data_IF_423082966508
#
_entry.id   IF_423082966508
#
_cell.length_a   1.000
_cell.length_b   1.000
_cell.length_c   1.000
_cell.angle_alpha   90.00
_cell.angle_beta   90.00
_cell.angle_gamma   90.00
#
_symmetry.space_group_name_H-M   'P 1'
#
loop_
_entity.id
_entity.type
_entity.pdbx_description
1 polymer ?
#
# COMPACT_ATOMS: atom_id res chain seq x y z
N UNK A 1 11.83 38.19 -14.79
CA UNK A 1 12.50 36.45 -15.13
C UNK A 1 13.31 36.00 -14.66
N UNK A 2 13.18 35.74 -13.33
CA UNK A 2 13.60 35.23 -11.89
C UNK A 2 12.79 34.29 -11.37
N UNK A 3 11.90 33.94 -11.92
CA UNK A 3 10.74 33.13 -11.02
C UNK A 3 10.44 31.78 -11.60
N UNK A 4 11.30 31.70 -13.17
CA UNK A 4 10.36 30.70 -13.80
C UNK A 4 11.57 29.65 -13.41
N UNK A 5 12.85 29.84 -13.20
CA UNK A 5 14.23 28.79 -13.23
C UNK A 5 13.83 28.05 -11.39
N UNK A 6 13.44 28.69 -10.67
CA UNK A 6 13.16 27.25 -9.66
C UNK A 6 11.99 26.19 -9.71
N UNK A 7 11.31 26.51 -10.92
CA UNK A 7 9.86 25.62 -10.74
C UNK A 7 10.81 24.22 -11.85
N UNK A 8 11.61 24.67 -12.50
CA UNK A 8 12.22 23.97 -13.29
C UNK A 8 13.58 22.63 -12.99
N UNK A 9 13.94 23.17 -11.73
CA UNK A 9 14.40 22.92 -10.84
C UNK A 9 14.16 21.57 -10.19
N UNK A 10 12.70 21.98 -9.46
CA UNK A 10 11.98 21.02 -8.77
C UNK A 10 11.26 20.04 -9.11
N UNK A 11 10.94 20.39 -10.43
CA UNK A 11 10.22 18.66 -11.36
C UNK A 11 11.06 17.94 -12.02
N UNK A 12 12.34 18.46 -12.11
CA UNK A 12 13.28 17.29 -12.21
C UNK A 12 14.20 16.78 -10.91
N UNK A 13 14.15 17.00 -9.78
CA UNK A 13 14.72 16.70 -8.95
C UNK A 13 13.74 15.38 -8.39
N UNK A 14 12.67 15.13 -9.06
CA UNK A 14 11.77 14.12 -8.37
C UNK A 14 11.24 12.86 -9.49
N UNK A 15 11.36 13.37 -10.51
CA UNK A 15 11.46 12.40 -11.42
C UNK A 15 12.83 11.23 -11.37
N UNK A 16 13.82 12.38 -10.92
CA UNK A 16 15.44 11.29 -10.29
C UNK A 16 15.28 10.45 -9.38
N UNK A 17 14.65 10.53 -8.37
CA UNK A 17 13.88 9.81 -6.86
C UNK A 17 13.65 8.87 -7.39
N UNK A 18 12.83 8.68 -8.01
CA UNK A 18 11.97 7.80 -8.62
C UNK A 18 12.91 6.33 -9.46
N UNK A 19 13.45 7.31 -10.40
CA UNK A 19 14.53 6.30 -11.24
C UNK A 19 15.79 5.84 -10.16
N UNK A 20 15.77 6.55 -9.01
CA UNK A 20 17.16 6.09 -8.14
C UNK A 20 16.99 4.39 -7.35
N UNK A 21 17.72 3.21 -8.17
CA UNK A 21 17.74 2.55 -7.32
C UNK A 21 18.34 1.93 -5.51
N UNK A 22 18.16 1.18 -5.30
CA UNK A 22 18.89 1.05 -3.86
C UNK A 22 20.29 0.73 -4.11
N UNK A 23 21.34 1.29 -3.66
CA UNK A 23 22.83 1.06 -3.78
C UNK A 23 23.13 -0.37 -3.71
N UNK A 24 23.85 -1.13 -4.38
CA UNK A 24 23.96 -2.93 -4.00
C UNK A 24 25.00 -2.80 -2.97
N UNK A 25 25.94 -2.09 -2.12
CA UNK A 25 26.41 -1.93 -0.82
C UNK A 25 25.28 -2.06 -0.04
N UNK A 26 24.28 -1.22 -0.14
CA UNK A 26 23.15 -1.36 1.10
C UNK A 26 21.90 -2.31 0.70
N UNK A 27 21.72 -3.06 -0.27
CA UNK A 27 20.74 -4.08 -0.43
C UNK A 27 20.91 -4.13 -2.19
N UNK A 28 19.62 -5.61 -2.32
CA UNK A 28 19.33 -5.98 -3.95
C UNK A 28 18.05 -5.14 -4.28
N UNK A 29 17.80 -4.77 -5.55
CA UNK A 29 16.27 -4.52 -6.12
C UNK A 29 15.97 -5.70 -7.05
N UNK A 30 15.13 -6.25 -6.76
CA UNK A 30 14.51 -6.87 -7.68
C UNK A 30 12.94 -6.76 -8.44
N UNK A 31 13.22 -7.10 -9.48
CA UNK A 31 12.01 -7.02 -10.12
C UNK A 31 11.55 -8.82 -10.46
N UNK A 32 10.06 -8.82 -11.15
CA UNK A 32 9.11 -10.02 -11.75
C UNK A 32 8.77 -10.03 -12.90
N UNK A 33 9.12 -10.94 -13.88
CA UNK A 33 8.16 -10.26 -15.25
C UNK A 33 7.82 -12.04 -15.66
N UNK A 34 6.82 -12.17 -16.65
CA UNK A 34 6.94 -13.38 -16.95
C UNK A 34 7.30 -13.34 -18.71
N UNK A 35 7.88 -14.83 -18.88
CA UNK A 35 7.74 -14.70 -20.71
C UNK A 35 7.60 -16.13 -20.69
N UNK A 36 6.57 -16.96 -21.59
CA UNK A 36 6.39 -17.85 -21.87
C UNK A 36 6.00 -18.70 -20.92
N UNK A 37 4.80 -18.33 -20.37
CA UNK A 37 4.36 -18.34 -18.99
C UNK A 37 5.10 -18.88 -17.57
N UNK A 38 6.23 -18.48 -17.89
CA UNK A 38 7.76 -18.74 -17.18
C UNK A 38 7.81 -17.59 -16.32
N UNK A 39 8.00 -17.43 -14.71
CA UNK A 39 8.15 -16.36 -13.87
C UNK A 39 9.70 -16.15 -13.95
N UNK A 40 10.18 -15.03 -14.05
CA UNK A 40 11.50 -14.94 -14.51
C UNK A 40 11.60 -14.03 -12.97
N UNK A 41 12.93 -13.95 -12.55
CA UNK A 41 13.28 -12.83 -11.46
C UNK A 41 14.66 -12.07 -12.01
N UNK A 42 14.30 -10.75 -11.85
CA UNK A 42 15.59 -9.83 -12.29
C UNK A 42 16.16 -9.19 -11.35
N UNK A 43 17.47 -9.44 -11.34
CA UNK A 43 18.01 -8.33 -10.44
C UNK A 43 18.65 -6.94 -11.34
N UNK A 44 17.71 -5.89 -10.32
CA UNK A 44 17.67 -4.70 -11.55
C UNK A 44 18.72 -4.01 -11.18
N UNK A 45 19.50 -3.83 -12.01
CA UNK A 45 20.99 -2.48 -12.04
C UNK A 45 20.59 -1.58 -12.28
N UNK A 46 20.50 -0.95 -13.52
CA UNK A 46 19.81 0.44 -13.68
C UNK A 46 17.91 0.47 -14.34
N UNK A 47 17.69 1.52 -13.81
CA UNK A 47 16.25 1.85 -14.17
C UNK A 47 16.39 3.75 -15.05
N UNK A 48 15.83 3.50 -16.37
CA UNK A 48 15.58 3.94 -17.20
C UNK A 48 14.57 5.16 -17.50
N UNK A 49 13.53 4.28 -16.56
CA UNK A 49 12.26 4.84 -16.16
C UNK A 49 10.89 4.13 -16.95
N UNK A 50 10.70 4.03 -18.22
CA UNK A 50 10.31 3.12 -18.97
C UNK A 50 10.82 1.77 -19.01
N UNK A 51 11.87 1.70 -18.88
CA UNK A 51 12.70 0.29 -19.20
C UNK A 51 13.78 0.07 -18.00
N UNK A 52 14.26 -1.28 -17.43
CA UNK A 52 15.47 -1.54 -16.61
C UNK A 52 16.77 -2.32 -17.65
N UNK A 53 17.61 -2.02 -16.96
CA UNK A 53 18.54 -3.26 -17.37
C UNK A 53 18.66 -4.00 -15.98
N UNK A 54 18.82 -5.28 -16.32
CA UNK A 54 18.48 -6.11 -15.79
C UNK A 54 18.95 -7.66 -15.40
N UNK A 55 19.78 -8.53 -14.62
CA UNK A 55 20.08 -9.89 -14.71
C UNK A 55 19.47 -10.53 -14.63
N UNK A 56 18.93 -11.85 -15.55
CA UNK A 56 17.75 -12.83 -15.28
C UNK A 56 18.19 -13.80 -14.17
N UNK A 57 18.03 -13.79 -13.38
CA UNK A 57 18.68 -14.59 -12.16
C UNK A 57 17.87 -16.05 -12.33
N UNK A 58 16.94 -16.22 -13.11
CA UNK A 58 16.00 -17.35 -12.90
C UNK A 58 16.64 -18.47 -14.31
N UNK A 59 16.89 -17.79 -15.15
CA UNK A 59 17.47 -18.39 -16.50
C UNK A 59 19.38 -18.49 -16.28
N UNK A 60 19.50 -17.27 -15.57
CA UNK A 60 21.28 -18.03 -15.15
C UNK A 60 21.30 -18.98 -14.43
N UNK A 61 20.31 -19.36 -13.13
CA UNK A 61 20.46 -19.96 -12.36
C UNK A 61 19.74 -21.38 -12.96
N UNK A 62 18.66 -21.42 -14.04
CA UNK A 62 17.83 -22.30 -14.38
C UNK A 62 16.78 -22.36 -13.10
N UNK A 63 15.90 -21.74 -12.49
CA UNK A 63 15.47 -21.43 -11.43
C UNK A 63 14.20 -21.21 -11.69
N UNK A 64 13.09 -21.37 -11.27
CA UNK A 64 11.49 -21.43 -11.25
C UNK A 64 11.29 -20.81 -9.89
N UNK A 65 9.76 -20.34 -9.94
CA UNK A 65 9.27 -19.63 -8.92
C UNK A 65 9.43 -18.46 -8.50
N UNK A 66 8.76 -17.54 -7.93
CA UNK A 66 8.94 -16.13 -7.71
C UNK A 66 10.18 -15.29 -6.97
N UNK A 67 9.90 -14.22 -6.09
CA UNK A 67 11.40 -13.26 -6.13
C UNK A 67 11.23 -14.39 -4.44
N UNK A 68 10.75 -14.50 -4.11
CA UNK A 68 10.98 -15.33 -2.44
C UNK A 68 11.60 -16.79 -2.64
N UNK A 69 10.99 -17.32 -3.58
CA UNK A 69 12.00 -18.32 -3.95
C UNK A 69 12.87 -18.81 -4.15
N UNK A 70 13.40 -17.52 -5.55
CA UNK A 70 14.60 -17.51 -6.21
C UNK A 70 15.64 -16.85 -4.81
N UNK A 71 14.93 -15.66 -4.30
CA UNK A 71 15.70 -15.65 -2.74
C UNK A 71 16.21 -16.88 -2.06
N UNK A 72 15.19 -17.33 -1.78
CA UNK A 72 15.52 -18.96 -0.76
C UNK A 72 16.92 -19.71 -1.32
N UNK A 73 16.75 -19.96 -2.87
CA UNK A 73 17.85 -21.04 -3.37
C UNK A 73 19.32 -19.90 -3.33
N UNK A 74 19.37 -19.21 -3.72
CA UNK A 74 20.32 -18.47 -4.00
C UNK A 74 21.05 -17.16 -2.96
N UNK A 75 20.15 -17.05 -1.82
CA UNK A 75 20.47 -16.20 -0.16
C UNK A 75 21.19 -14.99 -1.07
N UNK A 76 21.21 -14.04 -0.26
CA UNK A 76 21.50 -12.62 0.15
C UNK A 76 22.77 -12.20 -0.39
N UNK A 77 23.58 -13.53 -0.04
CA UNK A 77 25.48 -12.99 -0.17
C UNK A 77 25.48 -13.03 -1.92
N UNK A 78 24.97 -14.29 -2.10
CA UNK A 78 24.96 -14.24 -3.93
C UNK A 78 24.55 -13.56 -4.96
N UNK A 79 23.42 -12.85 -4.52
CA UNK A 79 22.85 -11.63 -5.31
C UNK A 79 23.45 -10.82 -4.78
N UNK A 80 23.67 -10.33 -3.99
CA UNK A 80 24.26 -9.26 -3.97
C UNK A 80 25.98 -8.41 -4.23
N UNK A 81 26.59 -10.14 -4.37
CA UNK A 81 27.25 -10.05 -4.93
C UNK A 81 27.76 -10.07 -6.55
N UNK A 82 26.66 -10.35 -7.21
CA UNK A 82 26.33 -10.10 -8.57
C UNK A 82 25.92 -8.61 -8.60
N UNK A 83 25.44 -8.43 -7.89
CA UNK A 83 24.47 -6.48 -7.71
C UNK A 83 26.03 -5.85 -8.15
N UNK A 84 27.13 -6.07 -6.88
CA UNK A 84 28.11 -5.70 -6.75
C UNK A 84 29.41 -5.47 -7.87
N UNK A 85 29.38 -6.95 -8.55
CA UNK A 85 30.35 -7.03 -9.28
C UNK A 85 30.29 -6.53 -10.59
N UNK A 86 28.96 -6.00 -10.81
CA UNK A 86 28.32 -5.73 -12.23
C UNK A 86 29.18 -5.80 -13.73
N UNK A 87 29.38 -6.80 -13.62
CA UNK A 87 30.72 -7.01 -14.74
C UNK A 87 29.78 -8.68 -15.90
N UNK A 88 28.19 -8.41 -15.59
CA UNK A 88 27.55 -9.39 -16.57
C UNK A 88 27.00 -8.22 -17.64
N UNK A 89 26.47 -9.19 -18.35
CA UNK A 89 25.42 -8.56 -19.76
C UNK A 89 24.24 -8.64 -18.93
N UNK A 90 23.51 -7.30 -19.34
CA UNK A 90 22.43 -7.10 -18.74
C UNK A 90 21.18 -7.21 -20.11
N UNK A 91 20.51 -7.65 -19.62
CA UNK A 91 19.17 -7.33 -20.50
C UNK A 91 18.21 -6.33 -20.39
N UNK A 92 17.44 -5.80 -21.52
CA UNK A 92 16.55 -4.56 -21.60
C UNK A 92 15.27 -5.24 -21.04
N UNK A 93 14.35 -4.90 -20.30
CA UNK A 93 12.94 -4.81 -19.87
C UNK A 93 12.07 -4.03 -20.03
N UNK A 94 11.13 -3.92 -20.24
CA UNK A 94 10.12 -2.75 -20.07
C UNK A 94 9.23 -2.90 -18.47
N UNK A 95 8.98 -1.55 -18.23
CA UNK A 95 8.83 -1.65 -16.79
C UNK A 95 7.02 -1.93 -16.60
N UNK A 96 6.61 -1.55 -18.00
CA UNK A 96 4.90 -2.02 -18.13
C UNK A 96 4.65 -3.57 -17.79
N UNK A 97 5.37 -4.64 -18.54
CA UNK A 97 5.40 -5.74 -18.44
C UNK A 97 6.24 -6.37 -17.34
N UNK A 98 6.74 -5.76 -16.06
CA UNK A 98 6.50 -6.04 -14.42
C UNK A 98 5.42 -6.79 -13.98
N UNK A 99 6.03 -7.59 -12.91
CA UNK A 99 4.66 -8.03 -12.52
C UNK A 99 4.69 -7.83 -11.28
N UNK A 100 3.71 -7.71 -10.06
CA UNK A 100 3.74 -7.83 -9.09
C UNK A 100 4.52 -7.98 -8.20
N UNK A 101 4.97 -7.35 -7.04
CA UNK A 101 5.71 -8.05 -6.18
C UNK A 101 5.54 -8.59 -5.13
N UNK A 102 4.44 -8.33 -5.02
CA UNK A 102 3.56 -8.68 -3.54
C UNK A 102 2.87 -10.20 -3.85
N UNK A 103 3.38 -10.98 -5.30
CA UNK A 103 2.86 -12.31 -5.48
C UNK A 103 1.63 -12.08 -5.91
N UNK A 104 0.49 -13.44 -5.99
CA UNK A 104 -0.91 -13.47 -6.19
C UNK A 104 -1.66 -13.90 -5.40
N UNK A 105 -1.37 -13.87 -4.16
CA UNK A 105 -1.71 -14.52 -2.77
C UNK A 105 -3.15 -13.46 -2.65
N UNK A 106 -4.55 -13.71 -2.27
CA UNK A 106 -5.45 -12.74 -1.99
C UNK A 106 -5.73 -12.09 -0.60
N UNK A 107 -4.78 -13.14 0.27
CA UNK A 107 -5.60 -12.50 2.00
C UNK A 107 -3.68 -12.01 2.23
N UNK A 108 -4.02 -10.49 3.23
CA UNK A 108 -3.17 -9.79 3.30
C UNK A 108 -3.20 -8.95 4.72
N UNK A 109 -2.51 -8.56 5.25
CA UNK A 109 -2.98 -7.66 6.31
C UNK A 109 -2.05 -6.19 6.24
N UNK A 110 -3.27 -5.13 7.21
CA UNK A 110 -2.69 -4.07 6.61
C UNK A 110 -3.08 -3.37 8.19
N UNK A 111 -2.38 -2.43 8.58
CA UNK A 111 -2.57 -1.42 9.83
C UNK A 111 -2.90 -0.05 9.50
N UNK A 112 -4.03 -0.07 9.90
CA UNK A 112 -4.46 1.75 10.37
C UNK A 112 -4.15 2.17 11.24
N UNK A 113 -4.29 3.77 10.51
CA UNK A 113 -3.78 5.04 12.16
C UNK A 113 -2.64 4.73 12.48
N UNK A 114 -1.51 4.19 10.92
CA UNK A 114 0.04 3.72 11.90
C UNK A 114 0.99 5.10 11.82
N UNK A 115 0.41 6.22 11.41
CA UNK A 115 1.50 7.64 11.13
C UNK A 115 0.62 8.14 12.47
N UNK A 116 1.22 9.08 12.83
CA UNK A 116 0.59 10.00 13.87
C UNK A 116 -0.30 11.35 13.53
N UNK A 117 0.15 11.84 12.08
CA UNK A 117 -0.54 13.00 11.73
C UNK A 117 -1.67 12.36 10.57
N UNK A 118 -1.33 11.18 10.14
CA UNK A 118 -2.84 11.01 9.30
C UNK A 118 -4.01 10.42 10.95
N UNK A 119 -3.32 10.48 11.71
CA UNK A 119 -4.44 9.83 12.75
C UNK A 119 -5.29 11.26 13.45
N UNK A 120 -4.18 12.00 13.48
CA UNK A 120 -4.55 13.27 13.83
C UNK A 120 -5.85 14.40 12.42
N UNK A 121 -5.83 13.78 11.30
CA UNK A 121 -5.91 13.93 10.39
C UNK A 121 -7.41 13.49 9.99
N UNK A 122 -7.76 12.48 10.53
CA UNK A 122 -8.87 11.71 10.47
C UNK A 122 -9.83 11.90 12.14
N UNK A 123 -9.06 12.65 13.10
CA UNK A 123 -9.55 13.22 14.25
C UNK A 123 -9.82 12.13 15.34
N UNK A 124 -9.02 10.86 15.29
CA UNK A 124 -8.44 9.88 15.73
C UNK A 124 -8.05 9.17 16.87
N UNK A 125 -8.18 9.60 17.99
CA UNK A 125 -7.81 9.60 19.36
C UNK A 125 -6.91 8.26 19.29
N UNK A 126 -7.10 7.46 18.63
CA UNK A 126 -6.90 5.48 19.21
C UNK A 126 -5.37 4.93 18.17
N UNK A 127 -4.53 4.15 18.66
CA UNK A 127 -3.81 3.44 18.54
C UNK A 127 -4.01 2.55 17.06
N UNK A 128 -2.80 2.49 16.46
CA UNK A 128 -2.64 1.85 14.99
C UNK A 128 -3.57 0.10 15.44
N UNK A 129 -4.14 0.22 14.32
CA UNK A 129 -4.69 -1.31 14.50
C UNK A 129 -4.46 -2.28 13.33
N UNK A 130 -5.01 -3.50 13.11
CA UNK A 130 -4.83 -4.43 11.98
C UNK A 130 -6.14 -4.36 11.27
N UNK A 131 -6.61 -5.08 10.14
CA UNK A 131 -7.67 -5.12 9.91
C UNK A 131 -6.82 -6.10 8.58
N UNK A 132 -8.08 -7.37 7.92
CA UNK A 132 -7.23 -8.16 6.59
C UNK A 132 -8.02 -7.25 5.46
N UNK A 133 -7.14 -7.61 4.41
CA UNK A 133 -7.16 -7.18 3.24
C UNK A 133 -7.03 -7.97 2.14
N UNK A 134 -8.17 -8.47 1.59
CA UNK A 134 -8.41 -9.41 0.79
C UNK A 134 -9.04 -9.13 -0.74
N UNK A 135 -8.08 -9.15 -1.46
CA UNK A 135 -7.68 -8.37 -2.70
C UNK A 135 -6.59 -8.59 -3.70
N UNK A 136 -6.25 -9.65 -4.25
CA UNK A 136 -5.20 -9.69 -5.18
C UNK A 136 -4.15 -8.82 -5.35
N UNK A 137 -2.93 -8.65 -5.70
CA UNK A 137 -2.37 -7.29 -5.94
C UNK A 137 -2.36 -7.17 -7.22
N UNK A 138 -2.11 -6.07 -7.61
CA UNK A 138 -2.12 -5.53 -9.37
C UNK A 138 -1.12 -4.49 -9.49
N UNK A 139 -0.43 -4.68 -10.82
CA UNK A 139 0.51 -3.38 -10.90
C UNK A 139 0.44 -2.48 -12.11
N UNK A 140 -0.70 -2.86 -13.11
CA UNK A 140 -1.21 -2.30 -14.42
C UNK A 140 -2.77 -2.27 -14.48
N UNK A 141 -3.08 -2.34 -13.61
CA UNK A 141 -4.95 -1.80 -13.64
C UNK A 141 -5.39 -0.61 -13.81
N UNK A 142 -5.81 -0.26 -14.39
CA UNK A 142 -6.88 1.18 -13.91
C UNK A 142 -7.74 0.99 -12.90
N UNK A 143 -7.63 1.81 -12.00
CA UNK A 143 -8.85 1.83 -10.43
C UNK A 143 -10.16 2.32 -11.09
N UNK A 144 -11.18 1.26 -11.08
CA UNK A 144 -12.32 2.06 -11.24
C UNK A 144 -13.04 2.48 -10.26
N UNK A 145 -13.74 3.19 -10.19
CA UNK A 145 -14.57 4.45 -9.85
C UNK A 145 -16.03 4.54 -10.12
N UNK A 146 -16.88 3.89 -8.68
CA UNK A 146 -18.09 3.51 -9.63
C UNK A 146 -18.91 4.96 -8.79
N UNK A 147 -20.12 5.38 -8.97
CA UNK A 147 -20.78 6.19 -9.36
C UNK A 147 -21.52 6.80 -7.33
N UNK A 148 -21.63 5.41 -6.79
CA UNK A 148 -22.02 5.30 -5.47
C UNK A 148 -20.48 5.71 -4.37
N UNK A 149 -19.67 5.53 -4.87
CA UNK A 149 -18.17 5.60 -4.26
C UNK A 149 -17.51 6.97 -3.60
N UNK A 150 -16.70 6.55 -2.61
CA UNK A 150 -16.00 7.79 -2.44
C UNK A 150 -14.39 7.25 -2.37
N UNK A 151 -13.91 6.95 -4.03
CA UNK A 151 -12.92 6.26 -3.99
C UNK A 151 -11.39 7.60 -3.36
N UNK A 152 -10.98 6.98 -2.20
CA UNK A 152 -9.54 7.24 -1.61
C UNK A 152 -8.67 7.01 -2.19
N UNK A 153 -7.08 7.31 -2.46
CA UNK A 153 -5.82 6.95 -2.13
C UNK A 153 -4.95 6.96 -0.91
N UNK A 154 -4.14 5.65 -0.64
CA UNK A 154 -3.20 5.48 0.82
C UNK A 154 -1.97 4.88 -0.33
N UNK A 155 -0.74 5.82 -0.30
CA UNK A 155 0.20 5.47 -0.56
C UNK A 155 0.91 5.14 0.97
N UNK A 156 1.80 3.47 0.80
CA UNK A 156 1.99 2.69 1.77
C UNK A 156 3.49 2.36 1.46
N UNK A 157 4.59 2.41 2.19
CA UNK A 157 5.28 0.56 1.95
C UNK A 157 4.88 -0.23 2.84
N UNK A 158 4.76 -1.40 1.85
CA UNK A 158 4.38 -2.62 2.58
C UNK A 158 5.98 -3.68 1.97
N UNK A 159 5.54 -4.32 3.27
CA UNK A 159 6.43 -5.45 3.19
C UNK A 159 5.96 -7.38 2.93
N UNK A 160 7.22 -7.98 2.72
CA UNK A 160 6.62 -9.50 2.30
C UNK A 160 7.62 -10.36 3.69
N UNK A 161 7.38 -11.49 4.24
CA UNK A 161 8.36 -12.01 5.02
C UNK A 161 8.98 -12.93 3.42
N UNK A 162 10.25 -12.99 3.96
CA UNK A 162 11.28 -13.57 3.04
C UNK A 162 11.25 -15.52 3.61
N UNK A 163 10.76 -15.73 4.64
CA UNK A 163 10.44 -17.00 4.99
C UNK A 163 9.00 -17.07 5.94
N UNK A 164 8.20 -17.85 5.69
CA UNK A 164 6.67 -18.25 6.79
C UNK A 164 7.41 -17.58 8.62
N UNK A 165 6.32 -16.77 8.83
CA UNK A 165 6.45 -16.77 10.43
C UNK A 165 5.15 -17.64 11.15
N UNK A 166 5.48 -18.70 12.10
CA UNK A 166 4.47 -19.40 12.75
C UNK A 166 4.90 -18.88 14.29
N UNK A 167 5.98 -18.45 14.83
CA UNK A 167 6.13 -17.74 16.26
C UNK A 167 6.40 -16.33 16.37
N UNK A 168 6.25 -15.65 17.36
CA UNK A 168 6.82 -14.58 17.85
C UNK A 168 8.11 -14.26 17.87
N UNK A 169 8.93 -15.39 18.32
CA UNK A 169 10.12 -15.54 18.30
C UNK A 169 11.17 -15.32 17.30
N UNK A 170 10.13 -16.07 16.35
CA UNK A 170 10.68 -15.79 15.10
C UNK A 170 11.16 -14.62 13.93
N UNK A 171 10.21 -13.65 14.72
CA UNK A 171 10.28 -12.34 13.73
C UNK A 171 11.34 -11.20 13.79
N UNK A 172 12.12 -11.26 14.83
CA UNK A 172 13.86 -10.71 14.87
C UNK A 172 14.89 -11.21 13.56
N UNK A 173 14.38 -12.51 14.06
CA UNK A 173 14.95 -13.29 12.85
C UNK A 173 14.69 -12.88 11.28
N UNK A 174 13.79 -12.27 11.12
CA UNK A 174 12.92 -13.02 9.58
C UNK A 174 13.08 -11.57 8.75
N UNK A 175 13.87 -11.74 7.61
CA UNK A 175 14.25 -10.67 6.89
C UNK A 175 12.97 -10.44 6.07
N UNK A 176 12.57 -8.98 5.53
CA UNK A 176 11.48 -8.60 4.88
C UNK A 176 12.25 -8.14 3.63
N UNK A 177 11.50 -8.62 2.93
CA UNK A 177 11.20 -7.78 1.43
C UNK A 177 10.55 -6.59 1.40
N UNK A 178 10.98 -5.00 0.75
CA UNK A 178 9.97 -4.14 1.00
C UNK A 178 9.80 -3.75 -0.20
N UNK A 179 7.98 -3.35 -0.78
CA UNK A 179 7.78 -2.83 -2.24
C UNK A 179 6.80 -1.42 -2.10
N UNK A 180 6.91 -0.60 -2.55
CA UNK A 180 5.99 0.36 -2.94
C UNK A 180 4.40 0.04 -2.97
N UNK A 181 3.42 0.13 -2.45
CA UNK A 181 2.07 -0.45 -2.37
C UNK A 181 0.73 0.97 -2.33
N UNK A 182 -0.19 0.70 -2.67
CA UNK A 182 -1.40 1.59 -2.21
C UNK A 182 -2.98 0.76 -1.85
N UNK A 183 -3.09 1.53 -0.62
CA UNK A 183 -4.20 0.59 -0.46
C UNK A 183 -5.77 1.65 -0.09
N UNK A 184 -5.93 1.57 -1.18
CA UNK A 184 -7.41 2.13 -2.10
C UNK A 184 -8.60 1.90 -0.91
N UNK A 185 -9.56 2.95 -0.73
CA UNK A 185 -10.77 3.24 0.27
C UNK A 185 -11.74 3.36 -0.59
N UNK A 186 -13.19 2.65 -0.30
CA UNK A 186 -14.03 3.32 -0.54
C UNK A 186 -14.92 3.61 0.84
N UNK A 187 -14.54 5.24 0.69
CA UNK A 187 -14.99 5.45 1.97
C UNK A 187 -16.09 5.71 2.61
N UNK A 188 -16.92 5.91 1.54
CA UNK A 188 -18.44 5.69 1.64
C UNK A 188 -19.34 4.36 2.14
N UNK A 189 -18.52 3.18 1.94
CA UNK A 189 -18.37 2.00 2.26
C UNK A 189 -17.93 1.65 3.26
N UNK A 190 -17.15 2.40 3.86
CA UNK A 190 -16.27 2.39 5.07
C UNK A 190 -17.19 3.31 6.08
N UNK A 191 -17.60 4.02 6.06
CA UNK A 191 -18.41 5.37 6.75
C UNK A 191 -19.40 4.63 7.45
N UNK A 192 -20.52 3.50 6.05
CA UNK A 192 -21.76 2.44 6.46
C UNK A 192 -21.18 1.72 7.49
N UNK A 193 -19.49 0.53 7.44
CA UNK A 193 -19.32 -0.37 7.74
C UNK A 193 -18.54 -0.62 9.35
N UNK A 194 -18.52 0.96 9.43
CA UNK A 194 -17.10 0.86 10.16
C UNK A 194 -17.63 1.41 11.86
N UNK A 195 -16.99 0.52 13.09
CA UNK A 195 -17.82 0.54 14.12
C UNK A 195 -17.15 1.59 14.94
N UNK A 196 -17.49 3.40 14.67
CA UNK A 196 -17.53 4.29 15.43
C UNK A 196 -17.18 4.48 17.15
N UNK A 197 -17.72 3.52 17.70
CA UNK A 197 -17.67 3.06 18.77
C UNK A 197 -16.15 2.65 19.35
N UNK A 198 -16.09 1.81 18.20
CA UNK A 198 -14.66 0.52 18.64
C UNK A 198 -13.75 0.39 17.29
N UNK A 199 -13.36 1.55 16.91
CA UNK A 199 -12.63 1.99 15.62
C UNK A 199 -11.82 0.58 15.32
N UNK A 200 -10.52 0.34 16.48
CA UNK A 200 -9.92 -0.73 16.70
C UNK A 200 -10.20 -1.95 16.05
N UNK A 201 -11.28 -2.37 16.32
CA UNK A 201 -11.51 -3.74 15.89
C UNK A 201 -11.56 -3.81 14.72
N UNK A 202 -11.43 -3.07 13.48
CA UNK A 202 -11.12 -3.45 11.80
C UNK A 202 -12.55 -3.36 11.38
N UNK A 203 -14.05 -3.03 12.05
CA UNK A 203 -14.88 -3.31 11.28
C UNK A 203 -14.65 -2.45 10.16
N UNK A 204 -15.56 -2.66 9.41
CA UNK A 204 -15.66 -2.48 7.71
C UNK A 204 -14.45 -2.56 6.98
N UNK A 205 -13.32 -1.90 7.47
CA UNK A 205 -12.36 -1.82 6.75
C UNK A 205 -11.86 -2.82 5.73
N UNK A 206 -12.32 -4.00 5.98
CA UNK A 206 -11.66 -5.29 4.85
C UNK A 206 -12.66 -5.37 3.76
N UNK A 207 -14.55 -4.37 3.60
CA UNK A 207 -14.65 -4.66 3.06
C UNK A 207 -14.22 -3.35 1.86
N UNK A 208 -14.57 -2.60 2.76
CA UNK A 208 -14.43 -1.12 1.81
C UNK A 208 -12.84 -1.00 1.63
N UNK A 209 -11.78 -1.60 1.64
CA UNK A 209 -10.32 -1.39 0.77
C UNK A 209 -10.39 -2.81 0.28
N UNK A 210 -11.08 -4.07 0.07
CA UNK A 210 -10.69 -5.26 -0.83
C UNK A 210 -11.56 -5.61 -2.01
N UNK A 211 -11.76 -4.00 -2.71
CA UNK A 211 -12.41 -4.47 -3.85
C UNK A 211 -11.27 -4.79 -5.11
N UNK A 212 -11.84 -5.29 -6.45
CA UNK A 212 -10.87 -5.72 -6.99
C UNK A 212 -9.53 -4.19 -7.83
N UNK A 213 -7.96 -4.16 -7.88
CA UNK A 213 -7.87 -2.95 -8.05
C UNK A 213 -7.24 -2.50 -6.65
N UNK A 214 -7.77 -2.53 -5.29
CA UNK A 214 -7.45 -2.02 -4.38
C UNK A 214 -6.27 -1.83 -4.06
N UNK A 215 -5.35 -2.75 -4.11
CA UNK A 215 -3.94 -3.25 -4.26
C UNK A 215 -3.04 -3.11 -5.02
N UNK A 216 -2.90 -1.60 -5.84
CA UNK A 216 -1.68 -1.54 -6.86
C UNK A 216 -0.62 -1.68 -5.87
N UNK A 217 0.37 -1.90 -6.39
CA UNK A 217 1.94 -2.20 -6.47
C UNK A 217 2.96 -1.77 -7.06
N UNK A 218 4.18 -1.67 -6.56
CA UNK A 218 5.48 -0.49 -7.51
C UNK A 218 5.80 -1.90 -8.45
N UNK A 219 6.90 -1.40 -8.91
CA UNK A 219 7.81 -2.50 -10.11
C UNK A 219 8.62 -3.37 -9.37
N UNK A 220 8.88 -2.80 -7.93
CA UNK A 220 10.29 -3.48 -7.48
C UNK A 220 10.05 -3.63 -6.28
N UNK A 221 11.01 -4.71 -5.76
CA UNK A 221 10.90 -5.25 -4.27
C UNK A 221 12.40 -5.23 -4.07
N UNK A 222 12.76 -4.63 -2.71
CA UNK A 222 14.39 -4.38 -2.44
C UNK A 222 14.55 -5.48 -1.07
N UNK A 223 15.57 -5.81 -0.86
CA UNK A 223 16.01 -6.51 0.13
C UNK A 223 16.88 -6.10 0.90
N UNK A 224 17.37 -5.83 2.24
CA UNK A 224 18.47 -5.36 3.03
C UNK A 224 18.54 -6.26 4.18
N UNK A 225 19.94 -6.77 4.26
CA UNK A 225 20.23 -6.89 6.16
C UNK A 225 19.77 -6.36 7.19
N UNK A 226 19.66 -4.92 6.84
CA UNK A 226 19.48 -3.91 7.67
C UNK A 226 18.14 -3.19 7.20
N UNK A 227 17.31 -3.52 6.85
CA UNK A 227 15.89 -3.34 6.70
C UNK A 227 15.43 -2.05 7.80
N UNK A 228 15.92 -2.39 8.70
CA UNK A 228 15.32 -1.60 9.79
C UNK A 228 16.14 0.00 9.90
N UNK A 229 17.04 -0.33 9.56
CA UNK A 229 17.72 1.61 8.92
C UNK A 229 17.30 1.74 7.90
N UNK A 230 17.10 1.06 6.64
CA UNK A 230 16.86 1.35 5.51
C UNK A 230 15.39 1.83 5.50
N UNK A 231 14.49 1.70 6.35
CA UNK A 231 12.99 2.11 6.32
C UNK A 231 13.30 3.91 6.35
N UNK A 232 13.95 4.57 7.20
CA UNK A 232 14.69 5.94 7.46
C UNK A 232 15.40 6.69 6.11
N UNK A 233 15.47 5.79 5.07
CA UNK A 233 15.54 6.32 3.74
C UNK A 233 14.85 6.53 2.51
N UNK A 234 13.56 6.24 3.00
CA UNK A 234 12.37 5.86 2.18
C UNK A 234 11.30 7.29 2.43
N UNK A 235 11.33 7.82 1.79
CA UNK A 235 10.42 8.74 1.17
C UNK A 235 8.80 8.38 0.15
N UNK A 236 7.62 8.45 0.80
CA UNK A 236 6.64 7.98 0.53
C UNK A 236 6.04 9.33 -0.22
N UNK A 237 5.37 9.40 -0.87
CA UNK A 237 4.84 10.13 -2.26
C UNK A 237 3.62 9.90 -2.89
N UNK A 238 2.73 10.97 -2.77
CA UNK A 238 1.11 10.52 -3.73
C UNK A 238 0.90 11.86 -4.57
N UNK A 239 1.00 11.72 -5.40
CA UNK A 239 0.46 12.78 -6.47
C UNK A 239 -0.54 12.82 -6.99
N UNK A 240 -1.57 13.94 -7.19
CA UNK A 240 -2.57 13.60 -7.89
C UNK A 240 -2.95 14.80 -9.07
N UNK A 241 -3.03 14.20 -9.78
CA UNK A 241 -2.92 15.69 -10.99
C UNK A 241 -1.50 16.29 -10.75
N UNK A 242 -0.55 16.07 -10.93
CA UNK A 242 1.12 16.37 -10.37
C UNK A 242 1.18 17.10 -9.31
N UNK A 243 -0.12 17.18 -8.54
CA UNK A 243 0.14 18.16 -7.35
C UNK A 243 0.31 17.53 -6.24
N UNK A 244 1.20 17.36 -5.18
CA UNK A 244 1.92 16.40 -4.14
C UNK A 244 0.69 16.73 -2.92
N UNK A 245 0.16 15.67 -2.70
CA UNK A 245 -1.07 15.45 -1.80
C UNK A 245 -0.08 14.54 -0.45
N UNK A 246 0.86 13.55 -0.33
CA UNK A 246 1.17 13.08 0.36
C UNK A 246 2.63 13.13 0.26
N UNK A 247 3.36 13.26 1.36
CA UNK A 247 5.17 13.26 1.28
C UNK A 247 5.18 13.06 2.85
N UNK A 248 5.87 11.81 3.20
CA UNK A 248 6.28 11.41 4.44
C UNK A 248 7.39 10.18 4.34
N UNK A 249 8.47 10.25 5.44
CA UNK A 249 9.26 9.40 5.78
C UNK A 249 8.73 7.83 5.90
N UNK A 250 8.80 7.15 5.82
CA UNK A 250 8.22 5.70 6.39
C UNK A 250 8.92 5.21 7.70
N UNK A 251 9.46 6.27 8.25
CA UNK A 251 10.28 5.83 9.44
C UNK A 251 9.37 6.49 10.39
N UNK A 252 8.26 7.32 9.80
CA UNK A 252 7.42 8.56 10.68
C UNK A 252 6.54 7.25 11.25
N UNK A 253 6.25 5.76 10.66
CA UNK A 253 5.36 4.67 11.40
C UNK A 253 5.33 4.44 12.76
N UNK A 254 4.50 4.39 13.46
CA UNK A 254 4.08 4.28 14.97
C UNK A 254 4.53 2.64 15.13
N UNK A 255 3.78 1.72 14.27
CA UNK A 255 4.23 0.73 14.49
C UNK A 255 5.35 0.25 13.36
N UNK A 256 6.34 -0.26 13.61
CA UNK A 256 7.19 -0.56 12.72
C UNK A 256 6.96 -2.33 12.46
N UNK A 257 7.29 -2.92 10.80
CA UNK A 257 6.71 -4.37 10.22
C UNK A 257 7.18 -5.17 11.33
N UNK A 258 8.13 -5.37 12.10
CA UNK A 258 8.22 -6.74 12.97
C UNK A 258 7.14 -6.33 14.19
N UNK A 259 6.96 -5.37 14.58
CA UNK A 259 5.70 -5.02 15.11
C UNK A 259 4.32 -5.27 15.05
N UNK A 260 3.77 -4.85 13.51
CA UNK A 260 3.12 -5.34 13.27
C UNK A 260 2.54 -6.45 12.90
N UNK A 261 3.74 -7.65 12.71
CA UNK A 261 3.60 -9.01 11.92
C UNK A 261 3.70 -9.71 13.14
N UNK A 262 4.54 -9.03 14.51
CA UNK A 262 3.75 -9.93 15.65
C UNK A 262 2.35 -9.30 16.32
N UNK A 263 1.78 -8.58 16.26
CA UNK A 263 0.56 -8.17 16.26
C UNK A 263 -0.49 -9.11 15.80
N UNK A 264 0.08 -9.31 14.76
CA UNK A 264 -0.57 -9.86 13.66
C UNK A 264 -0.85 -11.46 13.93
N UNK A 265 0.07 -11.82 14.48
CA UNK A 265 0.35 -13.74 15.33
C UNK A 265 -0.42 -13.49 16.62
N UNK A 266 -0.23 -12.42 17.18
CA UNK A 266 -0.98 -12.13 18.52
C UNK A 266 -2.51 -12.14 18.74
N UNK A 267 -3.14 -11.11 17.29
CA UNK A 267 -4.64 -11.60 17.19
C UNK A 267 -5.08 -12.42 16.61
N UNK A 268 -4.56 -12.84 16.09
CA UNK A 268 -4.44 -14.54 15.09
C UNK A 268 -5.50 -15.19 16.05
N UNK A 269 -4.50 -15.30 17.48
CA UNK A 269 -4.18 -16.16 18.30
C UNK A 269 -6.19 -16.03 18.76
N UNK A 270 -6.55 -15.09 19.02
CA UNK A 270 -7.64 -14.35 19.81
C UNK A 270 -8.87 -14.52 19.33
N UNK A 271 -9.14 -15.26 18.01
CA UNK A 271 -10.50 -15.40 17.11
C UNK A 271 -11.02 -16.68 17.77
N UNK A 272 -11.61 -16.99 18.83
CA UNK A 272 -13.04 -17.28 18.53
C UNK A 272 -13.79 -17.54 18.21
N UNK A 273 -14.14 -18.83 17.25
CA UNK A 273 -15.07 -19.04 16.02
C UNK A 273 -16.78 -18.69 16.25
N UNK A 274 -17.13 -18.15 17.30
CA UNK A 274 -18.64 -17.93 17.39
C UNK A 274 -18.97 -16.38 17.48
N UNK A 275 -18.66 -15.26 17.58
CA UNK A 275 -19.12 -14.00 18.24
C UNK A 275 -18.80 -12.86 16.90
N UNK A 276 -17.90 -13.04 15.95
CA UNK A 276 -17.39 -11.58 15.87
C UNK A 276 -17.79 -11.77 14.15
N UNK A 277 -18.20 -10.38 13.77
CA UNK A 277 -18.53 -9.58 12.51
C UNK A 277 -17.39 -9.37 11.64
N UNK A 278 -16.33 -9.94 11.71
CA UNK A 278 -14.89 -9.75 11.43
C UNK A 278 -14.20 -10.91 10.56
N UNK A 279 -13.74 -10.94 9.11
CA UNK A 279 -12.94 -12.15 9.38
C UNK A 279 -11.42 -12.18 9.80
N UNK A 280 -10.81 -13.23 10.43
CA UNK A 280 -9.71 -13.50 10.81
C UNK A 280 -8.79 -12.63 10.24
N UNK A 281 -7.86 -12.44 10.70
CA UNK A 281 -6.56 -11.68 10.25
C UNK A 281 -5.44 -12.79 9.81
N UNK A 282 -5.48 -13.93 10.40
CA UNK A 282 -4.68 -15.08 9.42
C UNK A 282 -5.91 -16.92 9.90
N UNK A 283 -5.78 -17.14 8.53
CA UNK A 283 -6.56 -18.50 8.69
C UNK A 283 -6.21 -19.55 9.04
N UNK A 284 -4.53 -19.66 9.70
CA UNK A 284 -3.81 -20.55 9.80
C UNK A 284 -2.76 -20.01 10.90
N UNK A 285 -2.87 -19.02 11.46
CA UNK A 285 -2.27 -18.86 12.44
C UNK A 285 -0.61 -18.41 11.97
N UNK A 286 -0.40 -18.45 10.76
CA UNK A 286 1.16 -18.14 10.05
C UNK A 286 1.22 -16.89 9.11
N UNK A 287 1.81 -15.92 9.23
CA UNK A 287 2.14 -15.50 8.00
C UNK A 287 3.09 -16.02 7.04
N UNK A 288 2.12 -16.48 5.87
CA UNK A 288 3.13 -17.32 5.33
C UNK A 288 3.75 -16.47 4.48
N UNK A 289 5.41 -16.72 3.51
CA UNK A 289 6.02 -15.19 2.65
C UNK A 289 5.38 -15.40 1.43
N UNK A 290 3.73 -15.12 1.49
CA UNK A 290 3.17 -15.53 0.33
C UNK A 290 2.47 -13.99 0.42
N UNK A 291 2.20 -13.56 1.95
CA UNK A 291 1.41 -12.90 2.07
C UNK A 291 2.02 -11.51 2.17
N UNK A 292 1.23 -10.36 2.56
CA UNK A 292 1.68 -9.15 2.81
C UNK A 292 1.54 -8.45 3.81
N UNK A 293 2.57 -7.46 4.51
CA UNK A 293 1.81 -6.45 5.15
C UNK A 293 1.69 -4.79 4.48
N UNK A 294 1.04 -4.39 5.06
CA UNK A 294 0.63 -2.78 4.43
C UNK A 294 0.29 -2.35 5.47
N UNK A 295 1.75 -1.37 6.03
CA UNK A 295 2.13 -1.00 6.66
C UNK A 295 1.10 0.29 7.57
N UNK A 296 0.44 0.73 6.74
CA UNK A 296 -0.23 2.36 6.99
C UNK A 296 0.54 3.56 6.26
N UNK A 297 -0.70 4.41 5.61
CA UNK A 297 -0.68 6.01 5.33
C UNK A 297 -0.01 6.86 5.98
N UNK A 298 0.79 7.73 5.24
CA UNK A 298 0.94 9.01 5.86
C UNK A 298 -0.77 9.91 5.53
N UNK A 299 -0.34 10.91 6.38
CA UNK A 299 -1.54 12.30 5.95
C UNK A 299 -1.37 13.27 5.23
N UNK A 300 -2.62 13.28 4.54
CA UNK A 300 -3.00 13.99 3.15
C UNK A 300 -3.81 13.32 2.07
N UNK A 301 -4.41 12.36 2.62
CA UNK A 301 -5.53 11.89 1.87
C UNK A 301 -6.67 12.65 1.89
N UNK A 302 -8.05 12.13 0.73
CA UNK A 302 -8.97 13.59 0.24
C UNK A 302 -9.85 13.22 1.06
N UNK A 303 -10.20 12.33 2.01
CA UNK A 303 -10.72 12.19 2.70
C UNK A 303 -10.73 13.24 4.13
N UNK A 304 -12.16 13.65 5.02
CA UNK A 304 -12.41 14.25 5.82
C UNK A 304 -13.14 13.97 6.42
N UNK A 305 -13.28 13.74 7.86
CA UNK A 305 -14.56 13.85 9.00
C UNK A 305 -15.22 14.63 8.79
N UNK A 306 -16.56 14.77 8.82
CA UNK A 306 -17.95 15.25 8.96
C UNK A 306 -17.69 16.57 9.72
N UNK A 307 -18.00 17.49 9.42
CA UNK A 307 -17.04 19.03 10.94
C UNK A 307 -18.27 19.25 11.99
N UNK A 308 -18.04 19.75 12.74
CA UNK A 308 -19.29 20.41 14.16
C UNK A 308 -20.34 20.63 13.39
N UNK A 309 -20.05 21.84 12.66
CA UNK A 309 -21.01 22.60 12.00
C UNK A 309 -21.63 21.62 10.87
N UNK A 310 -21.32 20.59 10.09
CA UNK A 310 -22.19 19.95 9.32
C UNK A 310 -22.97 18.98 10.35
N UNK A 311 -22.63 18.57 11.38
CA UNK A 311 -23.03 17.58 12.71
C UNK A 311 -24.27 18.42 12.97
N UNK A 312 -24.76 19.57 13.64
CA UNK A 312 -25.46 20.18 13.99
C UNK A 312 -26.32 20.45 13.19
N UNK A 313 -25.84 20.86 11.51
CA UNK A 313 -26.75 21.44 11.01
C UNK A 313 -27.85 20.01 9.99
N UNK A 314 -27.34 19.18 9.96
CA UNK A 314 -27.73 17.63 10.03
C UNK A 314 -28.78 17.30 10.99
N UNK A 315 -28.01 17.18 11.98
CA UNK A 315 -29.30 17.18 13.61
C UNK A 315 -30.41 17.71 13.60
N UNK A 316 -30.32 19.14 13.07
CA UNK A 316 -32.03 20.29 12.91
C UNK A 316 -32.46 19.90 11.84
N UNK A 317 -31.69 18.95 10.58
CA UNK A 317 -32.66 19.08 9.61
C UNK A 317 -33.16 17.50 10.06
N UNK A 318 -32.78 16.39 10.51
CA UNK A 318 -33.13 15.58 10.90
C UNK A 318 -34.91 15.48 11.65
N UNK A 319 -34.42 16.38 12.65
CA UNK A 319 -35.96 16.68 13.94
C UNK A 319 -36.85 17.09 12.91
N UNK A 320 -36.66 18.30 12.43
CA UNK A 320 -37.22 19.26 11.52
C UNK A 320 -38.30 17.88 10.12
N UNK A 321 -37.31 17.03 9.44
CA UNK A 321 -37.68 16.72 8.46
C UNK A 321 -38.91 15.32 9.30
N UNK A 322 -38.85 14.78 10.30
CA UNK A 322 -39.44 13.76 11.20
C UNK A 322 -38.55 12.89 11.07
N UNK A 323 -37.71 12.26 10.13
CA UNK A 323 -36.73 11.33 9.91
C UNK A 323 -36.64 9.73 11.14
N UNK A 324 -36.79 10.83 12.28
CA UNK A 324 -36.27 10.47 13.42
C UNK A 324 -37.22 8.91 13.63
N UNK A 325 -38.75 8.76 12.35
CA UNK A 325 -39.03 7.68 12.52
C UNK A 325 -39.09 6.35 11.53
N UNK A 326 -37.99 7.07 10.79
CA UNK A 326 -37.36 6.16 9.85
C UNK A 326 -36.09 5.30 9.93
N UNK A 327 -35.05 6.75 11.30
CA UNK A 327 -33.63 6.14 10.82
C UNK A 327 -33.14 6.61 12.09
N UNK A 328 -31.76 5.88 12.27
CA UNK A 328 -31.32 6.54 13.67
C UNK A 328 -30.10 7.39 13.21
N UNK A 329 -30.03 8.67 13.97
CA UNK A 329 -29.52 10.15 13.67
C UNK A 329 -28.18 10.32 13.21
N UNK A 330 -27.19 8.41 13.42
CA UNK A 330 -25.74 8.27 13.11
C UNK A 330 -25.91 7.90 11.62
N UNK A 331 -27.07 6.89 11.50
CA UNK A 331 -27.00 6.58 9.99
C UNK A 331 -27.28 8.03 9.14
N UNK A 332 -28.51 8.48 9.58
CA UNK A 332 -28.69 9.72 9.09
C UNK A 332 -27.73 10.50 8.67
N UNK A 333 -26.82 11.49 9.68
CA UNK A 333 -25.72 11.78 9.63
C UNK A 333 -25.11 11.29 8.50
N UNK A 334 -24.50 10.02 8.44
CA UNK A 334 -23.52 9.47 7.33
C UNK A 334 -24.04 9.31 5.96
N UNK A 335 -25.27 9.00 5.67
CA UNK A 335 -26.18 9.12 4.40
C UNK A 335 -26.03 10.75 4.07
N UNK A 336 -26.19 11.48 4.68
CA UNK A 336 -26.04 13.06 3.93
C UNK A 336 -25.26 13.58 3.61
N UNK A 337 -23.94 13.43 5.00
CA UNK A 337 -22.38 13.54 4.59
C UNK A 337 -21.68 12.99 3.02
N UNK A 338 -22.00 11.29 3.21
CA UNK A 338 -22.22 10.91 2.12
C UNK A 338 -22.03 11.24 0.45
N UNK A 339 -23.60 11.90 0.48
CA UNK A 339 -24.38 12.62 -0.04
C UNK A 339 -23.72 14.05 -1.17
N UNK A 340 -23.58 14.56 -0.30
CA UNK A 340 -23.14 15.60 0.23
C UNK A 340 -21.31 15.53 -0.68
N UNK A 341 -20.81 14.91 -0.13
CA UNK A 341 -19.23 14.61 -0.88
C UNK A 341 -19.42 13.98 -1.81
N UNK A 342 -20.63 13.32 -2.23
CA UNK A 342 -20.57 12.70 -3.86
C UNK A 342 -20.93 13.74 -4.77
N UNK A 343 -21.96 14.75 -4.59
CA UNK A 343 -22.73 15.80 -4.99
C UNK A 343 -21.51 16.88 -5.30
N UNK A 344 -20.24 16.87 -4.93
CA UNK A 344 -19.36 18.10 -4.52
C UNK A 344 -17.83 17.31 -5.25
N UNK A 345 -18.28 16.12 -5.46
CA UNK A 345 -17.42 15.51 -6.53
C UNK A 345 -15.37 15.56 -5.27
N UNK A 346 -15.91 15.28 -4.04
CA UNK A 346 -14.67 15.53 -3.16
C UNK A 346 -13.82 14.64 -3.32
N UNK A 347 -14.10 13.61 -3.43
CA UNK A 347 -12.79 12.25 -3.96
C UNK A 347 -12.11 12.32 -5.08
N UNK A 348 -11.79 10.95 -5.58
CA UNK A 348 -11.05 10.80 -6.72
C UNK A 348 -12.38 11.16 -7.77
N UNK A 349 -11.88 11.20 -9.06
CA UNK A 349 -13.10 11.11 -9.94
C UNK A 349 -12.27 10.50 -11.32
N UNK A 350 -13.24 9.50 -12.47
CA UNK A 350 -12.97 9.23 -13.31
C UNK A 350 -11.56 10.65 -14.25
N UNK A 351 -10.62 10.22 -15.01
CA UNK A 351 -9.65 10.71 -15.26
C UNK A 351 -8.76 11.45 -14.84
N UNK A 352 -8.81 10.87 -13.48
CA UNK A 352 -7.79 11.65 -12.68
C UNK A 352 -6.14 11.07 -12.77
N UNK A 353 -5.42 11.73 -12.54
CA UNK A 353 -3.77 10.64 -12.77
C UNK A 353 -3.01 10.99 -11.14
N UNK A 354 -2.93 9.61 -11.29
CA UNK A 354 -1.94 9.39 -9.72
C UNK A 354 -0.73 8.80 -9.66
N UNK A 355 0.34 9.20 -9.13
CA UNK A 355 1.67 8.85 -9.16
C UNK A 355 2.09 8.42 -7.73
N UNK A 356 1.75 7.33 -7.51
CA UNK A 356 2.79 6.73 -5.89
C UNK A 356 3.99 6.38 -6.05
N UNK A 357 4.62 6.74 -5.53
CA UNK A 357 6.16 6.59 -5.00
C UNK A 357 7.26 6.27 -4.30
N UNK A 358 8.25 5.69 -4.15
CA UNK A 358 8.86 5.57 -3.06
C UNK A 358 10.34 5.70 -3.49
N UNK A 359 11.25 6.07 -2.72
CA UNK A 359 12.74 6.20 -2.90
C UNK A 359 13.23 4.63 -2.80
N UNK A 360 13.70 4.41 -4.13
CA UNK A 360 14.16 3.13 -4.08
C UNK A 360 13.32 2.07 -5.08
N UNK A 361 12.44 2.67 -5.11
CA UNK A 361 10.81 1.18 -4.98
C UNK A 361 10.34 1.74 -5.96
N UNK A 362 10.50 2.59 -7.30
CA UNK A 362 9.76 3.19 -8.22
C UNK A 362 8.58 4.24 -8.23
N UNK A 363 7.77 3.93 -9.30
CA UNK A 363 6.21 4.46 -9.29
C UNK A 363 5.08 3.45 -9.74
N UNK A 364 4.03 3.81 -8.74
CA UNK A 364 2.82 3.17 -9.50
C UNK A 364 2.01 4.22 -10.05
N UNK A 365 2.02 4.26 -11.52
CA UNK A 365 0.90 5.34 -12.12
C UNK A 365 -0.31 4.40 -12.70
N UNK A 366 -1.07 5.59 -12.51
CA UNK A 366 -2.09 5.11 -11.87
C UNK A 366 -3.44 6.08 -13.00
N UNK A 367 -4.61 5.67 -13.76
CA UNK A 367 -5.44 6.73 -14.01
C UNK A 367 -6.87 5.78 -13.61
N UNK A 368 -7.52 6.91 -12.97
CA UNK A 368 -8.79 6.39 -12.88
C UNK A 368 -9.54 6.30 -13.40
N UNK A 369 -10.79 5.57 -13.77
CA UNK A 369 -12.19 5.42 -15.02
C UNK A 369 -12.95 4.65 -14.75
N UNK A 370 -14.29 5.32 -15.65
CA UNK A 370 -15.38 4.65 -15.10
C UNK A 370 -15.25 3.26 -15.30
N UNK A 371 -16.34 2.38 -14.97
CA UNK A 371 -16.85 1.05 -14.67
C UNK A 371 -17.36 1.21 -16.75
N UNK A 372 -17.08 -0.02 -17.21
CA UNK A 372 -17.22 -0.17 -18.67
C UNK A 372 -19.10 -0.16 -18.60
#
# INVERSE_FOLDING_TARGET
MKYLLTLMFFAMSFTASALTLLPANKGITLAMTEQNDQLLVLLVVKNHGDNIDAINLSEKFALTGDVVAVYQKLGYEKIQSIALNNRQKTQSYPIANLLSPAGNHPAHIAAGLNYHKHADEVEAKQKPFLFAKSTTPTRSEAIKVYKHELLDYEVELCARPLTKITDTTDILATEFALFLCGDFTDRALLMRGINLDNIQSGQGFEQAKSKTGYFPTGPFMIISKDWRTLVNDIELTTKLNGQIKQRAMASEMVWPIDKIAKNTLLQSNQVNASTSQHSPLLTNKELNSDMSILTGTPEGIMFSPPDTRFKIATAMKYVFSGSFTSTELKKYVIEQYIAEQLKHKRLLQPSDQLTLSATYLGSIELTISEPE
#
